data_IF_897605579113
#
_entry.id   IF_897605579113
#
_cell.length_a   1.000
_cell.length_b   1.000
_cell.length_c   1.000
_cell.angle_alpha   90.00
_cell.angle_beta   90.00
_cell.angle_gamma   90.00
#
_symmetry.space_group_name_H-M   'P 1'
#
loop_
_entity.id
_entity.type
_entity.pdbx_description
1 polymer ?
#
# COMPACT_ATOMS: atom_id res chain seq x y z
N UNK A 1 64.88 3.79 8.99
CA UNK A 1 63.50 4.20 10.33
C UNK A 1 62.43 4.41 8.80
N UNK A 2 61.69 3.58 8.55
CA UNK A 2 60.53 4.17 8.03
C UNK A 2 59.02 3.74 9.45
N UNK A 3 58.86 4.55 9.36
CA UNK A 3 57.34 4.89 10.50
C UNK A 3 56.14 5.29 9.46
N UNK A 4 55.26 3.90 9.84
CA UNK A 4 53.86 3.84 9.79
C UNK A 4 52.87 4.03 8.49
N UNK A 5 53.14 2.76 8.14
CA UNK A 5 52.11 2.39 7.19
C UNK A 5 51.24 1.97 7.78
N UNK A 6 49.78 3.33 8.12
CA UNK A 6 48.75 2.64 8.87
C UNK A 6 48.13 1.84 8.29
N UNK A 7 47.75 0.69 7.70
CA UNK A 7 46.42 -0.24 7.65
C UNK A 7 45.30 0.19 7.88
N UNK A 8 44.67 0.66 7.96
CA UNK A 8 43.02 0.98 8.16
C UNK A 8 42.71 -0.43 8.08
N UNK A 9 42.53 -1.25 8.64
CA UNK A 9 41.11 -2.07 9.32
C UNK A 9 39.92 -1.92 8.92
N UNK A 10 39.98 -2.46 7.80
CA UNK A 10 38.27 -2.54 7.48
C UNK A 10 37.09 -2.69 8.63
N UNK A 11 36.14 -1.67 8.44
CA UNK A 11 35.19 -1.64 9.43
C UNK A 11 34.41 -3.26 9.50
N UNK A 12 35.11 -3.67 10.55
CA UNK A 12 34.46 -5.19 10.99
C UNK A 12 33.25 -4.80 11.50
N UNK A 13 32.67 -6.01 10.69
CA UNK A 13 31.17 -5.84 10.84
C UNK A 13 31.12 -6.35 12.37
N UNK A 14 30.03 -5.29 13.13
CA UNK A 14 29.97 -5.62 14.76
C UNK A 14 28.84 -7.07 14.93
N UNK A 15 28.98 -7.95 15.92
CA UNK A 15 28.36 -8.78 16.01
C UNK A 15 27.24 -8.56 16.72
N UNK A 16 26.59 -7.13 16.78
CA UNK A 16 25.69 -6.08 17.22
C UNK A 16 24.69 -6.50 15.73
N UNK A 17 25.32 -5.85 14.71
CA UNK A 17 24.96 -5.83 13.27
C UNK A 17 24.43 -7.23 12.97
N UNK A 18 25.02 -8.18 13.46
CA UNK A 18 24.00 -9.70 12.91
C UNK A 18 23.28 -9.75 13.39
N UNK A 19 23.29 -9.51 15.20
CA UNK A 19 21.73 -9.65 16.08
C UNK A 19 20.96 -9.09 15.17
N UNK A 20 21.12 -7.69 15.01
CA UNK A 20 19.56 -6.98 14.61
C UNK A 20 19.17 -7.50 13.35
N UNK A 21 20.37 -7.73 12.24
CA UNK A 21 19.75 -8.24 11.46
C UNK A 21 18.92 -9.94 11.37
N UNK A 22 19.44 -10.63 12.33
CA UNK A 22 18.35 -12.02 12.92
C UNK A 22 16.75 -11.44 13.49
N UNK A 23 17.32 -10.20 14.11
CA UNK A 23 15.62 -10.22 14.67
C UNK A 23 14.67 -9.29 13.61
N UNK A 24 15.31 -8.38 12.75
CA UNK A 24 14.46 -7.95 11.81
C UNK A 24 14.08 -8.78 10.98
N UNK A 25 15.02 -10.04 10.55
CA UNK A 25 14.19 -11.46 9.62
C UNK A 25 13.41 -12.18 10.14
N UNK A 26 13.13 -12.32 11.55
CA UNK A 26 12.34 -12.95 12.17
C UNK A 26 11.29 -12.73 12.86
N UNK A 27 11.07 -11.12 12.35
CA UNK A 27 10.07 -9.88 12.82
C UNK A 27 9.24 -10.06 11.13
N UNK A 28 9.96 -10.35 10.39
CA UNK A 28 8.74 -10.60 8.63
C UNK A 28 8.92 -11.48 8.74
N UNK A 29 9.27 -12.51 8.56
CA UNK A 29 9.02 -14.15 8.59
C UNK A 29 7.34 -14.28 9.67
N UNK A 30 7.85 -14.11 10.91
CA UNK A 30 6.35 -13.83 11.76
C UNK A 30 4.99 -13.29 10.71
N UNK A 31 5.78 -11.81 10.23
CA UNK A 31 4.70 -10.85 9.85
C UNK A 31 4.04 -11.84 8.39
N UNK A 32 5.03 -12.85 7.33
CA UNK A 32 4.68 -13.39 6.10
C UNK A 32 3.65 -14.33 6.56
N UNK A 33 3.64 -15.19 7.91
CA UNK A 33 2.52 -15.90 8.29
C UNK A 33 1.35 -15.57 8.19
N UNK A 34 1.32 -14.36 9.30
CA UNK A 34 0.10 -13.77 9.73
C UNK A 34 -0.74 -13.10 8.15
N UNK A 35 0.26 -12.74 7.15
CA UNK A 35 -0.25 -12.37 6.03
C UNK A 35 -0.59 -13.15 5.06
N UNK A 36 -0.02 -14.53 4.94
CA UNK A 36 -0.63 -15.44 4.63
C UNK A 36 -2.23 -15.99 5.05
N UNK A 37 -1.96 -16.00 6.61
CA UNK A 37 -3.61 -16.12 7.43
C UNK A 37 -4.57 -14.88 6.55
N UNK A 38 -4.08 -13.92 7.02
CA UNK A 38 -5.23 -12.68 6.60
C UNK A 38 -5.74 -12.97 4.98
N UNK A 39 -4.97 -13.40 3.95
CA UNK A 39 -5.13 -13.67 2.67
C UNK A 39 -6.13 -14.47 2.42
N UNK A 40 -5.81 -15.81 2.60
CA UNK A 40 -6.66 -16.98 3.00
C UNK A 40 -8.08 -16.51 3.68
N UNK A 41 -8.26 -15.76 4.53
CA UNK A 41 -9.59 -15.53 5.34
C UNK A 41 -10.22 -14.39 4.53
N UNK A 42 -9.46 -13.13 3.80
CA UNK A 42 -9.68 -12.28 2.48
C UNK A 42 -10.57 -12.98 1.37
N UNK A 43 -10.04 -14.01 1.14
CA UNK A 43 -10.10 -15.02 -0.04
C UNK A 43 -11.49 -15.89 -0.03
N UNK A 44 -11.61 -15.81 1.48
CA UNK A 44 -12.33 -17.60 1.75
C UNK A 44 -14.44 -16.12 1.23
N UNK A 45 -14.12 -14.84 2.28
CA UNK A 45 -14.95 -14.28 2.18
C UNK A 45 -15.34 -13.32 0.42
N UNK A 46 -14.36 -13.47 -0.40
CA UNK A 46 -14.55 -12.87 -1.75
C UNK A 46 -13.69 -11.42 -1.64
N UNK A 47 -13.26 -10.81 -0.58
CA UNK A 47 -12.91 -9.30 -0.01
C UNK A 47 -11.69 -9.48 -0.91
N UNK A 48 -11.78 -8.17 -1.77
CA UNK A 48 -10.64 -7.54 -2.38
C UNK A 48 -9.76 -6.31 -1.78
N UNK A 49 -8.40 -6.89 -0.93
CA UNK A 49 -7.97 -5.72 -0.23
C UNK A 49 -6.90 -5.06 -1.13
N UNK A 50 -6.71 -4.20 -1.06
CA UNK A 50 -5.50 -3.14 -1.81
C UNK A 50 -5.27 -2.15 -0.21
N UNK A 51 -3.80 -2.13 -0.34
CA UNK A 51 -2.58 -1.19 0.30
C UNK A 51 -2.50 -0.42 -0.28
N UNK A 52 -3.02 1.01 -0.02
CA UNK A 52 -2.36 2.61 -0.02
C UNK A 52 -1.39 2.60 0.51
N UNK A 53 -0.19 3.05 0.87
CA UNK A 53 1.36 3.47 0.53
C UNK A 53 1.53 4.85 -0.31
N UNK A 54 2.15 5.73 0.61
CA UNK A 54 2.62 6.96 0.21
C UNK A 54 3.28 8.19 1.22
N UNK A 55 4.16 8.77 1.01
CA UNK A 55 4.56 10.23 1.72
C UNK A 55 3.18 10.56 2.04
N UNK A 56 3.03 11.40 3.58
CA UNK A 56 2.44 12.38 3.86
C UNK A 56 1.56 13.03 2.78
N UNK A 57 0.48 13.42 3.09
CA UNK A 57 -0.42 14.55 1.92
C UNK A 57 -0.23 14.33 0.33
N UNK A 58 0.12 13.03 0.40
CA UNK A 58 -0.33 12.66 -1.24
C UNK A 58 -1.49 12.66 -1.78
N UNK A 59 -2.37 12.58 -1.01
CA UNK A 59 -4.17 12.37 -1.06
C UNK A 59 -4.49 10.78 -1.35
N UNK A 60 -3.93 10.00 0.03
CA UNK A 60 -4.55 8.77 -0.04
C UNK A 60 -6.33 8.95 0.47
N UNK A 61 -6.28 9.78 1.16
CA UNK A 61 -7.79 9.62 1.92
C UNK A 61 -8.94 10.88 1.31
N UNK A 62 -8.50 11.24 0.58
CA UNK A 62 -9.00 12.26 -0.74
C UNK A 62 -9.62 11.04 -1.75
N UNK A 63 -8.59 10.45 -2.28
CA UNK A 63 -9.03 9.24 -3.34
C UNK A 63 -10.02 8.45 -2.46
N UNK A 64 -9.64 7.89 -1.44
CA UNK A 64 -10.76 6.89 -0.57
C UNK A 64 -12.33 7.71 -0.75
N UNK A 65 -12.30 9.09 0.19
CA UNK A 65 -13.13 9.28 -0.55
C UNK A 65 -14.20 9.52 -1.56
N UNK A 66 -13.39 9.89 -2.76
CA UNK A 66 -14.21 9.58 -3.93
C UNK A 66 -14.63 8.73 -4.25
N UNK A 67 -13.80 7.65 -3.85
CA UNK A 67 -13.79 6.27 -4.51
C UNK A 67 -15.18 5.78 -3.54
N UNK A 68 -15.51 5.92 -2.53
CA UNK A 68 -16.70 5.73 -2.05
C UNK A 68 -17.71 6.16 -2.55
N UNK A 69 -17.28 7.52 -2.55
CA UNK A 69 -18.86 8.73 -3.06
C UNK A 69 -19.14 7.65 -4.01
N UNK A 70 -18.18 7.17 -5.42
CA UNK A 70 -18.66 6.84 -6.59
C UNK A 70 -19.10 5.39 -6.74
N UNK A 71 -18.02 4.14 -6.02
CA UNK A 71 -18.48 3.01 -6.04
C UNK A 71 -19.49 2.58 -4.99
N UNK A 72 -19.42 3.30 -3.40
CA UNK A 72 -20.04 2.75 -2.64
C UNK A 72 -21.76 2.34 -3.00
N UNK A 73 -21.96 2.63 -4.19
CA UNK A 73 -23.31 2.32 -4.66
C UNK A 73 -23.56 0.71 -5.20
N UNK A 74 -22.21 0.19 -5.90
CA UNK A 74 -22.20 -1.02 -6.25
C UNK A 74 -21.31 -2.00 -6.22
N UNK A 75 -20.05 -1.28 -4.52
CA UNK A 75 -19.50 -2.39 -3.78
C UNK A 75 -19.74 -1.78 -2.40
N UNK A 76 -20.01 -2.86 -1.58
CA UNK A 76 -19.45 -2.25 -0.29
C UNK A 76 -18.52 -2.14 -0.23
N UNK A 77 -17.83 -0.92 0.04
CA UNK A 77 -16.23 -0.38 0.75
C UNK A 77 -16.59 0.17 2.12
N UNK A 78 -15.07 -0.90 2.50
CA UNK A 78 -14.40 -0.68 3.66
C UNK A 78 -13.15 -0.49 3.97
N UNK A 79 -12.95 0.00 4.94
CA UNK A 79 -11.40 1.21 5.07
C UNK A 79 -11.00 0.61 6.51
N UNK A 80 -9.55 0.36 6.17
CA UNK A 80 -8.48 0.19 7.35
C UNK A 80 -7.89 1.06 7.26
N UNK A 81 -7.46 1.91 8.43
CA UNK A 81 -6.92 3.38 8.88
C UNK A 81 -6.18 3.12 9.32
N UNK A 82 -4.64 3.59 9.33
CA UNK A 82 -3.62 3.53 9.98
C UNK A 82 -3.11 4.94 10.11
N UNK A 83 -3.55 5.68 11.45
CA UNK A 83 -2.74 6.70 11.81
C UNK A 83 -1.42 6.27 13.01
N UNK A 84 -0.78 7.53 12.98
CA UNK A 84 -0.45 7.58 14.69
C UNK A 84 -0.92 8.24 15.86
N UNK A 85 -1.71 9.42 15.19
CA UNK A 85 -2.41 9.94 16.59
C UNK A 85 -3.47 10.13 16.40
N UNK A 86 -4.48 10.54 15.37
CA UNK A 86 -5.77 11.21 15.00
C UNK A 86 -7.06 10.49 14.18
N UNK A 87 -7.93 10.18 14.57
CA UNK A 87 -9.41 10.08 14.07
C UNK A 87 -9.81 11.03 12.68
N UNK A 88 -9.20 11.64 12.23
CA UNK A 88 -9.86 12.40 11.62
C UNK A 88 -10.19 11.58 10.21
N UNK A 89 -9.13 10.81 9.55
CA UNK A 89 -9.00 10.63 7.97
C UNK A 89 -10.20 9.40 8.42
N UNK A 90 -10.25 8.37 9.23
CA UNK A 90 -11.49 7.45 9.47
C UNK A 90 -12.94 8.05 9.35
N UNK A 91 -12.66 9.01 10.31
CA UNK A 91 -14.14 10.29 10.44
C UNK A 91 -14.30 10.93 8.57
N UNK A 92 -13.67 10.98 8.15
CA UNK A 92 -13.78 11.95 6.85
C UNK A 92 -14.41 10.41 6.14
N UNK A 93 -13.92 9.13 5.77
CA UNK A 93 -14.30 8.15 5.19
C UNK A 93 -15.59 7.68 5.89
N UNK A 94 -15.90 7.60 6.87
CA UNK A 94 -17.53 7.39 7.52
C UNK A 94 -18.13 8.13 6.88
N UNK A 95 -18.01 9.75 7.38
CA UNK A 95 -19.29 10.73 6.24
C UNK A 95 -19.25 10.32 4.71
N UNK A 96 -18.29 9.80 3.93
CA UNK A 96 -18.47 9.48 2.65
C UNK A 96 -19.50 8.00 2.40
N UNK A 97 -19.61 7.61 3.82
CA UNK A 97 -20.26 6.46 3.57
C UNK A 97 -19.99 4.98 3.83
N UNK A 98 -18.61 4.97 3.82
CA UNK A 98 -17.76 3.57 3.98
C UNK A 98 -17.74 3.21 5.40
N UNK A 99 -18.01 1.90 5.94
CA UNK A 99 -17.19 1.27 6.99
C UNK A 99 -15.39 1.40 7.26
N UNK A 100 -15.51 2.14 8.54
CA UNK A 100 -14.12 2.27 8.58
C UNK A 100 -13.34 1.96 10.02
N UNK A 101 -12.25 1.31 10.14
CA UNK A 101 -12.06 1.32 11.56
C UNK A 101 -10.26 1.74 11.49
N UNK A 102 -10.15 2.66 12.73
CA UNK A 102 -8.77 3.14 12.79
C UNK A 102 -7.81 2.14 13.76
N UNK A 103 -6.91 2.30 13.32
CA UNK A 103 -5.30 1.50 13.84
C UNK A 103 -4.51 2.69 14.41
N UNK A 104 -4.29 2.60 15.25
CA UNK A 104 -3.61 3.57 16.16
C UNK A 104 -2.20 2.68 16.11
N UNK A 105 -1.29 3.35 15.74
CA UNK A 105 0.21 3.19 15.33
C UNK A 105 1.31 3.42 16.39
N UNK A 106 0.59 4.39 17.11
CA UNK A 106 1.30 5.05 18.11
C UNK A 106 3.00 5.57 17.79
N UNK A 107 4.15 5.09 18.07
CA UNK A 107 4.89 5.45 17.50
C UNK A 107 5.55 4.38 16.39
N UNK A 108 4.78 3.54 15.44
CA UNK A 108 4.64 2.90 14.60
C UNK A 108 4.76 3.64 13.59
N UNK A 109 5.45 3.38 12.17
CA UNK A 109 5.47 4.63 10.72
C UNK A 109 4.65 3.09 9.65
N UNK A 110 4.19 2.43 10.38
CA UNK A 110 3.30 1.08 8.94
C UNK A 110 2.26 0.51 9.85
N UNK A 111 1.34 -0.02 9.36
CA UNK A 111 0.91 -1.12 9.74
C UNK A 111 1.80 -2.37 9.24
N UNK A 112 1.09 -3.52 10.41
CA UNK A 112 1.46 -4.92 10.17
C UNK A 112 0.43 -6.23 9.64
N UNK A 113 0.74 -7.26 9.81
CA UNK A 113 0.03 -8.35 9.36
C UNK A 113 -1.48 -8.22 10.37
N UNK A 114 -0.61 -8.09 11.90
CA UNK A 114 -1.09 -8.86 13.11
C UNK A 114 -2.23 -7.17 13.61
N UNK A 115 -1.50 -5.80 12.87
CA UNK A 115 -2.77 -4.82 13.29
C UNK A 115 -3.67 -4.98 12.00
N UNK A 116 -3.87 -5.38 11.07
CA UNK A 116 -4.72 -5.60 9.98
C UNK A 116 -5.61 -6.61 10.98
N UNK A 117 -4.95 -8.02 10.78
CA UNK A 117 -5.66 -9.04 11.15
C UNK A 117 -6.92 -8.57 12.76
N UNK A 118 -6.78 -7.68 13.11
CA UNK A 118 -7.44 -7.73 14.47
C UNK A 118 -8.28 -6.93 14.08
N UNK A 119 -7.77 -5.54 13.22
CA UNK A 119 -9.00 -4.11 12.56
C UNK A 119 -9.60 -5.00 11.67
N UNK A 120 -9.65 -6.33 11.34
CA UNK A 120 -10.65 -6.89 10.17
C UNK A 120 -11.63 -7.91 11.30
N UNK A 121 -11.25 -7.86 12.60
CA UNK A 121 -12.50 -8.39 13.46
C UNK A 121 -13.18 -7.70 13.69
N UNK A 122 -12.88 -6.67 13.73
CA UNK A 122 -13.87 -5.26 14.20
C UNK A 122 -14.71 -4.69 13.48
N UNK A 123 -13.98 -4.71 12.40
CA UNK A 123 -14.41 -4.34 10.32
C UNK A 123 -15.27 -5.39 10.27
N UNK A 124 -14.92 -6.58 10.38
CA UNK A 124 -15.95 -7.04 9.70
C UNK A 124 -16.57 -6.99 8.08
N UNK A 125 -16.07 -6.84 7.36
CA UNK A 125 -15.90 -6.62 6.02
C UNK A 125 -17.13 -7.49 5.44
N UNK A 126 -17.87 -6.71 4.71
CA UNK A 126 -18.76 -8.12 3.90
C UNK A 126 -18.84 -8.66 2.75
N UNK A 127 -18.97 -10.07 2.60
CA UNK A 127 -18.81 -11.10 1.19
C UNK A 127 -18.43 -10.10 0.76
N UNK A 128 -17.18 -10.36 -1.05
CA UNK A 128 -17.47 -9.34 -1.68
C UNK A 128 -17.13 -7.87 -1.84
N UNK A 129 -16.95 -7.82 -0.56
CA UNK A 129 -16.00 -6.37 -0.36
C UNK A 129 -14.79 -5.78 -0.60
N UNK A 130 -15.16 -4.52 -1.84
CA UNK A 130 -13.55 -3.66 -1.62
C UNK A 130 -13.03 -3.73 -0.07
N UNK A 131 -11.90 -3.38 0.43
CA UNK A 131 -10.72 -2.88 1.45
C UNK A 131 -9.99 -2.62 1.01
N UNK A 132 -9.44 -1.43 1.85
CA UNK A 132 -8.41 -0.58 1.31
C UNK A 132 -8.20 -0.60 2.59
N UNK A 133 -6.68 -0.60 2.93
CA UNK A 133 -5.45 -0.56 3.82
C UNK A 133 -4.92 0.68 3.89
N UNK A 134 -5.38 2.08 3.87
CA UNK A 134 -4.50 2.81 4.19
C UNK A 134 -3.31 3.09 5.31
N UNK A 135 -2.18 3.00 5.11
CA UNK A 135 -1.22 2.50 5.26
C UNK A 135 -0.56 4.36 5.85
N UNK A 136 0.08 4.13 6.86
CA UNK A 136 0.42 5.60 7.57
C UNK A 136 1.78 6.02 5.98
N UNK A 137 1.51 7.54 6.19
CA UNK A 137 2.24 8.24 5.00
C UNK A 137 3.92 8.22 5.69
N UNK A 138 4.35 7.02 4.64
CA UNK A 138 5.92 6.88 4.42
C UNK A 138 6.21 5.79 3.41
N UNK A 139 6.97 6.21 3.21
CA UNK A 139 7.61 5.54 1.57
C UNK A 139 8.78 4.43 1.94
N UNK A 140 9.23 4.11 3.03
CA UNK A 140 9.89 3.19 3.44
C UNK A 140 9.39 1.47 4.24
N UNK A 141 8.68 2.15 5.51
CA UNK A 141 8.52 1.10 6.41
C UNK A 141 7.27 -0.21 5.72
N UNK A 142 6.56 1.10 5.05
CA UNK A 142 5.27 -0.21 4.45
C UNK A 142 5.60 -0.83 3.21
N UNK A 143 6.22 -0.69 2.44
CA UNK A 143 6.91 -1.63 1.26
C UNK A 143 7.55 -2.87 2.04
N UNK A 144 8.05 -3.02 3.00
CA UNK A 144 8.22 -3.91 3.93
C UNK A 144 6.97 -5.24 4.08
N UNK A 145 6.24 -4.61 4.38
CA UNK A 145 5.43 -5.63 5.10
C UNK A 145 4.04 -6.02 4.46
N UNK A 146 4.22 -7.22 3.85
CA UNK A 146 2.83 -7.88 3.57
C UNK A 146 1.74 -7.82 4.42
N UNK A 147 0.32 -7.16 4.13
CA UNK A 147 -0.70 -7.38 4.84
C UNK A 147 -1.75 -8.20 4.60
N UNK A 148 -1.74 -9.57 3.66
CA UNK A 148 -2.30 -9.92 2.83
C UNK A 148 -3.14 -9.26 1.90
N UNK A 149 -3.16 -8.48 1.26
CA UNK A 149 -3.31 -7.36 0.46
C UNK A 149 -3.68 -8.28 -1.00
N UNK A 150 -4.36 -8.33 -1.97
CA UNK A 150 -4.59 -8.57 -3.29
C UNK A 150 -4.06 -7.33 -4.27
N UNK A 151 -3.42 -6.61 -3.72
CA UNK A 151 -2.77 -5.51 -4.59
C UNK A 151 -1.87 -4.82 -3.69
N UNK A 152 -0.67 -3.97 -3.98
CA UNK A 152 -0.27 -2.55 -3.34
C UNK A 152 0.00 -1.29 -4.39
N UNK A 153 -0.90 -0.34 -3.72
CA UNK A 153 -0.55 0.53 -4.65
C UNK A 153 0.04 2.10 -4.23
N UNK A 154 1.08 2.68 -4.73
CA UNK A 154 1.87 3.75 -4.15
C UNK A 154 0.89 5.18 -4.64
N UNK A 155 0.19 5.69 -3.88
CA UNK A 155 0.16 7.37 -4.37
C UNK A 155 1.08 8.01 -4.21
N UNK A 156 1.81 9.07 -5.19
CA UNK A 156 2.48 10.03 -4.97
C UNK A 156 1.74 11.23 -5.45
N UNK A 157 2.40 12.45 -5.17
CA UNK A 157 1.79 13.96 -5.70
C UNK A 157 2.52 14.53 -6.81
N UNK A 158 2.57 15.01 -7.66
CA UNK A 158 3.36 15.76 -8.77
C UNK A 158 3.74 16.77 -7.67
N UNK A 159 3.71 17.11 -6.68
CA UNK A 159 4.27 18.53 -5.74
C UNK A 159 5.53 17.96 -4.99
N UNK A 160 5.54 16.57 -4.94
CA UNK A 160 6.97 15.98 -4.02
C UNK A 160 8.15 15.63 -5.11
N UNK A 161 7.99 15.70 -6.31
CA UNK A 161 9.45 15.87 -6.91
C UNK A 161 8.98 14.24 -7.87
N UNK A 162 9.67 14.25 -9.18
CA UNK A 162 9.44 12.54 -10.10
C UNK A 162 11.06 12.12 -9.81
N UNK A 163 11.80 12.43 -8.61
CA UNK A 163 12.92 11.43 -8.30
C UNK A 163 12.27 10.47 -7.47
N UNK A 164 11.48 10.53 -6.74
CA UNK A 164 10.56 9.33 -5.43
C UNK A 164 11.03 7.88 -5.83
N UNK A 165 11.12 7.86 -7.44
CA UNK A 165 11.74 6.62 -7.35
C UNK A 165 13.09 5.74 -7.35
N UNK A 166 13.62 6.84 -7.57
CA UNK A 166 15.21 6.52 -7.15
C UNK A 166 15.63 6.78 -6.05
N UNK A 167 14.77 7.68 -5.01
CA UNK A 167 14.99 7.25 -3.87
C UNK A 167 14.46 6.98 -2.90
N UNK A 168 13.19 6.05 -3.59
CA UNK A 168 12.66 4.91 -2.90
C UNK A 168 12.39 3.45 -3.37
N UNK A 169 13.66 2.92 -3.99
CA UNK A 169 13.34 2.16 -5.05
C UNK A 169 12.50 0.81 -4.66
N UNK A 170 12.58 0.85 -3.04
CA UNK A 170 11.81 -0.63 -2.71
C UNK A 170 9.99 -0.36 -2.93
N UNK A 171 9.69 0.73 -2.40
CA UNK A 171 8.42 1.18 -2.48
C UNK A 171 7.79 0.79 -3.78
N UNK A 172 8.86 1.56 -4.94
CA UNK A 172 7.90 1.24 -6.50
C UNK A 172 7.99 -0.44 -7.05
N UNK A 173 9.59 -0.91 -6.40
CA UNK A 173 9.49 -2.24 -6.82
C UNK A 173 8.47 -3.16 -6.46
N UNK A 174 7.67 -3.00 -5.24
CA UNK A 174 6.97 -3.58 -4.79
C UNK A 174 5.36 -3.07 -5.23
N UNK A 175 5.26 -2.50 -5.76
CA UNK A 175 3.80 -1.85 -6.42
C UNK A 175 3.32 -2.39 -7.66
N UNK A 176 2.33 -2.63 -7.45
CA UNK A 176 1.46 -3.36 -8.82
C UNK A 176 0.31 -2.32 -9.15
N UNK A 177 0.55 -1.09 -9.15
CA UNK A 177 0.21 0.06 -9.57
C UNK A 177 0.76 1.62 -8.40
N UNK A 178 1.04 2.30 -9.47
CA UNK A 178 1.33 3.58 -8.82
C UNK A 178 0.16 4.74 -9.58
N UNK A 179 -0.16 5.65 -8.73
CA UNK A 179 -0.87 6.86 -8.78
C UNK A 179 -0.57 7.95 -8.63
N UNK A 180 -0.51 8.52 -9.78
CA UNK A 180 0.22 9.90 -9.86
C UNK A 180 -0.86 10.96 -9.49
N UNK A 181 -1.24 11.80 -8.51
CA UNK A 181 -1.99 12.59 -8.26
C UNK A 181 -2.06 14.07 -7.99
N UNK A 182 -2.63 15.47 -7.88
CA UNK A 182 -2.55 16.39 -8.49
C UNK A 182 -2.47 16.48 -9.81
N UNK A 183 -2.52 15.80 -10.64
CA UNK A 183 -2.22 16.28 -12.25
C UNK A 183 -2.39 18.05 -12.42
N UNK A 184 -3.53 18.22 -11.87
CA UNK A 184 -4.06 19.48 -11.94
C UNK A 184 -3.34 20.36 -11.72
N UNK A 185 -2.20 19.96 -10.93
CA UNK A 185 -0.92 21.22 -10.35
C UNK A 185 0.55 21.31 -11.11
N UNK A 186 0.31 20.07 -12.56
CA UNK A 186 1.45 19.89 -13.01
C UNK A 186 1.77 21.08 -13.86
N UNK A 187 0.95 22.33 -14.28
CA UNK A 187 1.28 23.59 -15.15
C UNK A 187 2.22 24.52 -13.74
N UNK A 188 2.13 24.38 -12.53
CA UNK A 188 2.58 25.22 -11.57
C UNK A 188 4.05 24.42 -10.60
N UNK A 189 4.23 23.03 -11.34
CA UNK A 189 5.51 22.24 -10.29
C UNK A 189 6.38 22.00 -11.15
N UNK A 190 7.38 21.57 -11.26
CA UNK A 190 8.40 21.14 -11.48
C UNK A 190 8.33 19.77 -11.79
N UNK A 191 7.40 18.60 -12.49
CA UNK A 191 7.71 17.32 -12.46
C UNK A 191 7.67 16.60 -13.71
N UNK A 192 8.32 16.05 -14.42
CA UNK A 192 8.58 15.06 -15.49
C UNK A 192 7.94 13.75 -15.50
N UNK A 193 6.61 14.04 -15.64
CA UNK A 193 5.97 12.54 -15.85
C UNK A 193 6.51 11.86 -16.75
N UNK A 194 7.16 11.65 -17.84
CA UNK A 194 7.77 11.04 -18.62
C UNK A 194 8.88 9.69 -18.22
N UNK A 195 9.68 10.54 -17.46
CA UNK A 195 10.88 10.78 -16.67
C UNK A 195 10.55 9.68 -15.22
N UNK A 196 9.48 10.25 -14.31
CA UNK A 196 8.95 9.28 -13.13
C UNK A 196 8.73 7.77 -13.84
N UNK A 197 7.45 7.96 -14.92
CA UNK A 197 7.08 6.91 -15.35
C UNK A 197 8.39 5.87 -16.23
N UNK A 198 9.15 6.63 -16.34
CA UNK A 198 10.66 5.53 -16.81
C UNK A 198 11.32 4.96 -15.77
N UNK A 199 11.21 5.70 -14.72
CA UNK A 199 12.25 5.50 -13.48
C UNK A 199 11.33 4.50 -12.69
N UNK A 200 9.93 4.56 -12.54
CA UNK A 200 9.36 3.29 -11.84
C UNK A 200 9.02 2.20 -12.74
N UNK A 201 8.74 1.91 -14.03
CA UNK A 201 8.83 0.82 -14.73
C UNK A 201 10.04 0.32 -15.07
N UNK A 202 11.42 0.91 -14.51
CA UNK A 202 12.95 0.35 -14.23
C UNK A 202 13.13 -0.18 -13.16
N UNK A 203 12.01 -0.13 -11.94
CA UNK A 203 12.31 -0.68 -10.54
C UNK A 203 10.95 -2.15 -10.52
N UNK A 204 9.73 -2.11 -11.70
CA UNK A 204 8.55 -2.83 -11.67
C UNK A 204 8.21 -2.56 -13.05
N UNK A 205 8.93 -3.15 -14.08
CA UNK A 205 8.92 -3.54 -15.40
C UNK A 205 7.39 -3.43 -16.05
N UNK A 206 6.42 -4.40 -14.94
CA UNK A 206 5.09 -4.45 -15.24
C UNK A 206 3.85 -3.28 -14.60
N UNK A 207 4.68 -2.54 -13.98
CA UNK A 207 4.02 -1.49 -13.65
C UNK A 207 3.31 -0.46 -14.02
N UNK A 208 2.08 -0.14 -13.84
CA UNK A 208 1.41 1.01 -13.63
C UNK A 208 1.49 1.76 -13.51
N UNK A 209 1.44 2.88 -14.21
CA UNK A 209 1.38 4.53 -13.80
C UNK A 209 0.42 5.06 -14.02
N UNK A 210 -0.77 5.90 -13.09
CA UNK A 210 -1.75 6.53 -13.39
C UNK A 210 -1.87 8.03 -12.90
N UNK A 211 -1.73 8.69 -14.34
CA UNK A 211 -1.71 10.18 -13.60
C UNK A 211 -3.27 10.64 -13.45
N UNK A 212 -3.51 10.61 -12.53
CA UNK A 212 -4.77 11.72 -12.14
C UNK A 212 -5.06 12.88 -11.66
N UNK A 213 -6.26 13.24 -11.47
CA UNK A 213 -6.52 14.49 -10.27
C UNK A 213 -7.41 14.15 -9.49
N UNK A 214 -7.49 13.67 -8.14
CA UNK A 214 -8.67 13.77 -7.29
C UNK A 214 -9.29 15.13 -7.60
N UNK A 215 -9.11 15.74 -7.55
CA UNK A 215 -9.94 17.24 -6.74
C UNK A 215 -10.57 17.25 -8.29
N UNK A 216 -10.12 17.39 -9.62
CA UNK A 216 -10.80 17.56 -10.60
C UNK A 216 -11.87 16.73 -11.39
N UNK A 217 -11.15 15.35 -10.93
CA UNK A 217 -11.88 14.11 -11.81
C UNK A 217 -11.20 13.56 -12.47
N UNK A 218 -10.01 14.42 -13.85
CA UNK A 218 -9.33 13.69 -14.03
C UNK A 218 -8.58 11.93 -13.87
N UNK A 219 -9.22 11.45 -15.21
CA UNK A 219 -8.73 10.05 -15.29
C UNK A 219 -9.15 9.27 -14.32
N UNK A 220 -9.71 9.15 -12.97
CA UNK A 220 -9.93 8.83 -12.54
C UNK A 220 -11.07 7.42 -12.24
N UNK A 221 -11.42 7.52 -13.42
CA UNK A 221 -12.16 6.43 -13.93
C UNK A 221 -11.14 5.25 -14.32
N UNK A 222 -10.09 5.67 -14.69
CA UNK A 222 -9.04 4.13 -14.67
C UNK A 222 -8.85 3.69 -13.74
N UNK A 223 -8.60 4.66 -12.74
CA UNK A 223 -8.56 3.92 -11.16
C UNK A 223 -9.83 3.39 -10.84
N UNK A 224 -10.95 3.51 -10.60
CA UNK A 224 -12.49 2.68 -10.82
C UNK A 224 -12.34 1.36 -11.77
N UNK A 225 -11.38 1.40 -13.18
CA UNK A 225 -11.77 0.15 -14.26
C UNK A 225 -10.66 -0.65 -13.35
N UNK A 226 -9.26 -0.10 -12.72
CA UNK A 226 -8.60 -1.19 -11.97
C UNK A 226 -8.92 -1.75 -10.81
N UNK A 227 -9.53 -0.93 -10.40
CA UNK A 227 -10.76 -1.57 -8.96
C UNK A 227 -11.51 -2.77 -9.22
N UNK A 228 -12.02 -2.26 -10.78
CA UNK A 228 -13.20 -3.48 -11.22
C UNK A 228 -12.86 -4.88 -11.83
N UNK A 229 -11.36 -4.47 -12.21
CA UNK A 229 -10.45 -5.93 -12.70
C UNK A 229 -9.74 -6.61 -11.33
N UNK A 230 -9.52 -5.85 -10.64
CA UNK A 230 -8.92 -6.47 -8.96
C UNK A 230 -10.00 -7.62 -8.75
N UNK A 231 -11.37 -6.82 -8.30
CA UNK A 231 -12.26 -7.20 -8.00
C UNK A 231 -12.73 -9.06 -8.81
N UNK A 232 -12.46 -8.90 -10.17
CA UNK A 232 -12.86 -9.72 -10.58
C UNK A 232 -12.16 -10.76 -10.49
N UNK A 233 -10.46 -10.39 -10.70
CA UNK A 233 -9.24 -11.29 -10.52
C UNK A 233 -9.71 -12.16 -8.92
N UNK A 234 -10.13 -11.29 -7.84
CA UNK A 234 -10.01 -12.06 -6.61
C UNK A 234 -11.17 -13.02 -6.63
N UNK A 235 -12.81 -12.68 -7.42
CA UNK A 235 -13.20 -14.05 -7.60
C UNK A 235 -12.89 -15.14 -8.33
N UNK A 236 -12.12 -15.14 -9.36
CA UNK A 236 -11.55 -16.09 -10.15
C UNK A 236 -11.07 -16.59 -9.67
N UNK A 237 -9.80 -16.49 -9.06
CA UNK A 237 -8.74 -17.15 -8.06
C UNK A 237 -9.53 -17.64 -6.98
N UNK A 238 -11.15 -17.40 -6.36
CA UNK A 238 -11.74 -18.00 -5.35
C UNK A 238 -12.53 -19.13 -5.89
N UNK A 239 -13.05 -18.99 -7.41
CA UNK A 239 -13.54 -20.00 -8.02
C UNK A 239 -12.54 -21.37 -8.06
N UNK A 240 -11.61 -20.59 -8.56
CA UNK A 240 -10.62 -22.29 -8.46
C UNK A 240 -10.73 -23.11 -7.53
N UNK A 241 -10.08 -22.07 -5.99
CA UNK A 241 -9.97 -23.14 -5.28
C UNK A 241 -11.33 -23.88 -4.42
N UNK A 242 -12.34 -22.88 -4.83
CA UNK A 242 -13.28 -24.34 -4.23
C UNK A 242 -13.82 -25.36 -5.34
N UNK A 243 -13.32 -25.50 -6.66
CA UNK A 243 -13.80 -26.61 -7.72
C UNK A 243 -12.45 -27.59 -7.32
N UNK A 244 -11.66 -27.47 -6.33
CA UNK A 244 -10.45 -28.29 -6.25
C UNK A 244 -10.49 -29.28 -5.50
N UNK A 245 -11.70 -28.57 -4.13
CA UNK A 245 -12.04 -29.60 -2.92
C UNK A 245 -13.28 -30.20 -3.31
N UNK A 246 -13.92 -30.43 -4.34
CA UNK A 246 -15.51 -31.21 -4.61
C UNK A 246 -15.03 -32.50 -5.55
N UNK A 247 -13.98 -32.39 -5.97
CA UNK A 247 -13.63 -33.64 -6.92
C UNK A 247 -12.87 -34.74 -6.29
N UNK A 248 -12.55 -34.65 -4.83
CA UNK A 248 -12.45 -36.39 -4.07
C UNK A 248 -13.18 -36.95 -3.36
#
# INVERSE_FOLDING_TARGET
MCLTCGCGEAPGVTTETTETLDVEERLLAKNDELAAHVRASLAERHVTALNLMSSPGAGKTSLLERTVAELGTRHAVCVIEGDQETSFDADRIRRAGARAVQVNTGAGCHLDAAMVHRALHELDPPTGSLLFVENVGNLVCPALFDLGEAAKVVVVSVTEGDDKPVKYPHMFGVADLVVVNKTDLLPYVDFDLPRFRSQARGLSPGVEVLPLSVRTGENVGDWYAFLEDAVSQAADRGGAAHGARVGT
#
